data_IF_998009359737
#
_entry.id   IF_998009359737
#
_cell.length_a   1.000
_cell.length_b   1.000
_cell.length_c   1.000
_cell.angle_alpha   90.00
_cell.angle_beta   90.00
_cell.angle_gamma   90.00
#
_symmetry.space_group_name_H-M   'P 1'
#
loop_
_entity.id
_entity.type
_entity.pdbx_description
1 polymer ?
#
# COMPACT_ATOMS: atom_id res chain seq x y z
N UNK A 1 58.19 16.33 -35.66
CA UNK A 1 57.28 16.47 -36.69
C UNK A 1 56.07 15.98 -35.68
N UNK A 2 55.06 16.51 -35.53
CA UNK A 2 53.57 16.26 -34.67
C UNK A 2 52.85 16.10 -35.92
N UNK A 3 52.18 14.49 -36.23
CA UNK A 3 50.94 14.22 -37.09
C UNK A 3 49.88 14.24 -36.14
N UNK A 4 49.19 15.32 -36.32
CA UNK A 4 48.07 15.33 -36.16
C UNK A 4 47.02 14.29 -36.51
N UNK A 5 46.23 13.57 -35.72
CA UNK A 5 45.32 12.84 -35.91
C UNK A 5 44.01 13.94 -36.29
N UNK A 6 43.12 13.23 -37.29
CA UNK A 6 42.39 14.22 -38.30
C UNK A 6 41.18 14.45 -37.00
N UNK A 7 40.38 15.33 -36.86
CA UNK A 7 38.75 15.31 -35.76
C UNK A 7 38.02 14.04 -36.64
N UNK A 8 37.32 13.09 -35.24
CA UNK A 8 36.17 12.79 -35.51
C UNK A 8 35.27 13.44 -35.58
N UNK A 9 34.66 12.83 -37.81
CA UNK A 9 33.71 13.32 -37.80
C UNK A 9 32.50 12.37 -37.58
N UNK A 10 31.88 13.12 -36.21
CA UNK A 10 30.54 12.30 -35.75
C UNK A 10 30.05 12.05 -37.28
N UNK A 11 29.41 11.09 -38.01
CA UNK A 11 28.31 10.91 -38.77
C UNK A 11 26.95 11.81 -38.01
N UNK A 12 26.59 13.26 -38.63
CA UNK A 12 25.43 13.21 -38.42
C UNK A 12 24.23 12.76 -38.71
N UNK A 13 24.70 11.60 -40.01
CA UNK A 13 23.44 10.90 -40.05
C UNK A 13 23.28 9.90 -39.42
N UNK A 14 24.45 9.17 -38.32
CA UNK A 14 24.01 8.38 -37.37
C UNK A 14 23.46 9.01 -36.11
N UNK A 15 23.39 9.72 -35.95
CA UNK A 15 23.07 10.74 -34.97
C UNK A 15 21.77 10.58 -34.95
N UNK A 16 21.25 11.43 -36.40
CA UNK A 16 19.93 11.42 -36.99
C UNK A 16 18.99 10.03 -36.90
N UNK A 17 19.76 9.53 -37.37
CA UNK A 17 19.19 7.90 -37.13
C UNK A 17 18.88 7.27 -36.05
N UNK A 18 19.56 7.29 -35.40
CA UNK A 18 19.74 7.33 -33.87
C UNK A 18 18.22 7.68 -32.51
N UNK A 19 18.36 9.32 -33.75
CA UNK A 19 17.27 9.87 -32.99
C UNK A 19 15.95 9.91 -33.62
N UNK A 20 15.62 9.74 -34.91
CA UNK A 20 14.46 9.45 -35.27
C UNK A 20 14.08 8.08 -34.67
N UNK A 21 15.22 6.89 -34.63
CA UNK A 21 14.66 5.57 -33.64
C UNK A 21 14.44 5.58 -32.49
N UNK A 22 14.36 6.56 -31.83
CA UNK A 22 14.42 6.75 -30.37
C UNK A 22 13.19 7.38 -30.30
N UNK A 23 12.56 8.32 -31.22
CA UNK A 23 11.23 8.91 -31.32
C UNK A 23 10.58 8.52 -31.53
N UNK A 24 10.78 7.64 -32.77
CA UNK A 24 9.28 5.57 -32.94
C UNK A 24 9.60 5.07 -31.65
N UNK A 25 10.32 4.56 -31.26
CA UNK A 25 10.25 4.03 -29.45
C UNK A 25 9.66 4.66 -28.67
N UNK A 26 9.98 5.79 -28.34
CA UNK A 26 9.04 6.78 -27.48
C UNK A 26 7.50 7.01 -27.69
N UNK A 27 7.36 7.17 -28.87
CA UNK A 27 6.07 7.10 -29.45
C UNK A 27 5.53 5.75 -29.52
N UNK A 28 6.06 4.55 -29.81
CA UNK A 28 5.40 3.55 -29.50
C UNK A 28 5.13 3.12 -28.01
N UNK A 29 5.88 3.56 -26.72
CA UNK A 29 5.80 3.51 -25.48
C UNK A 29 4.05 3.74 -24.85
N UNK A 30 4.38 5.41 -25.90
CA UNK A 30 3.23 6.03 -25.31
C UNK A 30 2.31 5.40 -25.70
N UNK A 31 1.95 5.30 -27.34
CA UNK A 31 0.80 4.40 -27.51
C UNK A 31 0.58 3.39 -27.00
N UNK A 32 1.84 2.54 -26.59
CA UNK A 32 1.76 0.95 -25.54
C UNK A 32 0.47 1.52 -24.27
N UNK A 33 1.47 2.24 -23.59
CA UNK A 33 1.06 2.72 -22.36
C UNK A 33 -0.73 2.95 -22.57
N UNK A 34 -1.01 4.13 -23.39
CA UNK A 34 -2.56 4.66 -23.50
C UNK A 34 -3.23 3.20 -24.22
N UNK A 35 -2.87 2.59 -24.75
CA UNK A 35 -3.79 1.18 -25.34
C UNK A 35 -3.81 0.33 -23.23
N UNK A 36 -2.62 -0.27 -23.40
CA UNK A 36 -2.87 -0.60 -22.00
C UNK A 36 -3.94 0.34 -21.18
N UNK A 37 -3.99 1.63 -20.70
CA UNK A 37 -4.99 2.49 -19.86
C UNK A 37 -6.31 2.20 -20.39
N UNK A 38 -6.68 2.30 -21.33
CA UNK A 38 -8.01 2.37 -22.47
C UNK A 38 -8.43 0.81 -21.95
N UNK A 39 -7.76 -0.33 -22.54
CA UNK A 39 -8.48 -1.46 -22.12
C UNK A 39 -8.82 -2.14 -20.84
N UNK A 40 -7.61 -1.52 -19.90
CA UNK A 40 -7.58 -1.99 -18.48
C UNK A 40 -8.67 -0.30 -17.65
N UNK A 41 -9.71 -0.19 -18.52
CA UNK A 41 -10.36 0.97 -18.01
C UNK A 41 -10.80 0.59 -16.48
N UNK A 42 -11.20 -0.61 -16.28
CA UNK A 42 -12.15 -1.16 -15.11
C UNK A 42 -11.19 -1.05 -14.13
N UNK A 43 -9.66 -1.28 -13.82
CA UNK A 43 -8.29 -1.29 -12.91
C UNK A 43 -7.92 0.29 -13.69
N UNK A 44 -8.04 0.99 -13.64
CA UNK A 44 -7.26 2.50 -13.12
C UNK A 44 -7.15 2.81 -12.23
N UNK A 45 -8.11 2.71 -10.86
CA UNK A 45 -7.47 2.77 -9.58
C UNK A 45 -6.66 1.70 -9.27
N UNK A 46 -5.56 0.98 -10.02
CA UNK A 46 -4.62 0.15 -9.41
C UNK A 46 -3.84 0.45 -10.32
N UNK A 47 -3.08 1.52 -10.02
CA UNK A 47 -1.96 1.88 -10.86
C UNK A 47 -0.83 1.61 -11.00
N UNK A 48 -0.62 0.19 -10.26
CA UNK A 48 0.75 -0.79 -10.04
C UNK A 48 0.54 -2.08 -10.93
N UNK A 49 -0.66 -1.90 -10.91
CA UNK A 49 -1.58 -3.13 -11.59
C UNK A 49 -1.28 -2.80 -13.29
N UNK A 50 -1.79 -1.97 -13.34
CA UNK A 50 -1.22 -0.94 -14.73
C UNK A 50 0.24 -0.93 -15.08
N UNK A 51 1.27 -0.60 -14.45
CA UNK A 51 2.54 -0.28 -14.84
C UNK A 51 3.00 -1.78 -14.41
N UNK A 52 2.87 -3.00 -13.60
CA UNK A 52 3.16 -4.35 -14.01
C UNK A 52 2.82 -4.91 -15.47
N UNK A 53 1.76 -4.67 -16.01
CA UNK A 53 1.24 -4.61 -17.28
C UNK A 53 1.83 -4.53 -18.38
N UNK A 54 2.35 -3.12 -18.32
CA UNK A 54 2.82 -2.04 -18.99
C UNK A 54 4.15 -2.55 -19.31
N UNK A 55 4.89 -2.89 -17.89
CA UNK A 55 6.36 -3.29 -18.27
C UNK A 55 6.70 -4.67 -18.72
N UNK A 56 5.88 -5.54 -18.87
CA UNK A 56 5.79 -6.81 -19.38
C UNK A 56 5.91 -6.73 -20.95
N UNK A 57 4.83 -6.42 -21.01
CA UNK A 57 3.88 -5.72 -22.60
C UNK A 57 5.07 -4.76 -23.22
N UNK A 58 5.60 -4.29 -22.90
CA UNK A 58 6.95 -3.04 -23.43
C UNK A 58 8.16 -3.80 -23.83
N UNK A 59 8.69 -4.85 -22.96
CA UNK A 59 9.48 -6.08 -23.04
C UNK A 59 8.90 -6.80 -24.09
N UNK A 60 7.83 -7.46 -24.35
CA UNK A 60 7.64 -8.12 -25.96
C UNK A 60 7.51 -7.51 -26.93
N UNK A 61 7.18 -5.93 -27.05
CA UNK A 61 7.19 -5.38 -27.69
C UNK A 61 8.50 -4.82 -28.24
N UNK A 62 9.43 -4.64 -27.31
CA UNK A 62 11.09 -4.33 -27.70
C UNK A 62 11.51 -5.51 -28.22
N UNK A 63 11.29 -7.00 -28.10
CA UNK A 63 11.40 -8.11 -28.74
C UNK A 63 11.20 -7.98 -30.19
N UNK A 64 9.60 -7.97 -30.25
CA UNK A 64 8.81 -7.70 -31.83
C UNK A 64 9.53 -6.70 -32.36
N UNK A 65 10.29 -5.50 -31.86
CA UNK A 65 10.94 -4.00 -32.61
C UNK A 65 12.71 -5.16 -33.20
N UNK A 66 13.11 -5.73 -31.99
CA UNK A 66 14.52 -5.95 -32.16
C UNK A 66 14.96 -7.30 -33.08
N UNK A 67 13.20 -7.81 -33.78
CA UNK A 67 13.29 -8.97 -34.75
C UNK A 67 13.51 -10.49 -33.61
N UNK A 68 13.60 -10.66 -32.68
CA UNK A 68 14.58 -11.21 -31.93
C UNK A 68 14.06 -12.89 -31.88
N UNK A 69 14.89 -13.54 -32.55
CA UNK A 69 14.52 -14.85 -32.43
C UNK A 69 14.12 -15.80 -31.48
N UNK A 70 12.80 -16.15 -31.26
CA UNK A 70 12.53 -17.47 -30.60
C UNK A 70 13.89 -18.38 -30.43
N UNK A 71 14.16 -18.95 -29.29
CA UNK A 71 15.70 -20.02 -28.63
C UNK A 71 15.17 -21.12 -29.22
N UNK A 72 13.39 -21.16 -28.60
CA UNK A 72 12.94 -22.53 -28.19
C UNK A 72 12.07 -23.19 -30.15
N UNK A 73 11.72 -21.97 -30.34
CA UNK A 73 10.86 -22.13 -31.58
C UNK A 73 11.60 -21.59 -33.29
N UNK A 74 12.91 -21.19 -32.97
CA UNK A 74 13.28 -20.82 -34.24
C UNK A 74 12.47 -19.69 -35.22
N UNK A 75 11.58 -18.93 -34.85
CA UNK A 75 10.54 -18.18 -35.43
C UNK A 75 10.47 -17.09 -34.77
N UNK A 76 10.47 -15.77 -35.34
CA UNK A 76 10.07 -14.43 -34.89
C UNK A 76 9.30 -14.51 -33.69
N UNK A 77 9.32 -13.71 -32.83
CA UNK A 77 9.21 -13.61 -31.17
C UNK A 77 7.28 -13.38 -31.54
N UNK A 78 6.35 -14.37 -31.24
CA UNK A 78 5.23 -13.82 -31.04
C UNK A 78 4.72 -12.92 -29.46
N UNK A 79 4.05 -12.34 -29.67
CA UNK A 79 3.14 -11.52 -28.06
C UNK A 79 2.50 -13.19 -27.34
N UNK A 80 2.85 -13.18 -26.27
CA UNK A 80 2.05 -14.32 -25.94
C UNK A 80 0.44 -13.97 -25.61
N UNK A 81 0.14 -12.50 -26.36
CA UNK A 81 -1.23 -11.93 -26.39
C UNK A 81 -1.92 -11.99 -27.73
N UNK A 82 -1.47 -12.97 -28.88
CA UNK A 82 -2.16 -12.64 -30.31
C UNK A 82 -3.02 -13.12 -30.49
N UNK A 83 -4.27 -13.09 -29.55
CA UNK A 83 -5.65 -13.38 -29.85
C UNK A 83 -6.72 -12.36 -30.30
N UNK A 84 -7.55 -12.73 -30.62
CA UNK A 84 -8.41 -11.00 -30.91
C UNK A 84 -8.94 -11.54 -28.97
N UNK A 85 -9.05 -9.88 -28.48
CA UNK A 85 -9.17 -9.57 -27.09
C UNK A 85 -8.49 -10.03 -26.04
N UNK A 86 -7.11 -11.04 -26.22
CA UNK A 86 -6.34 -11.47 -25.70
C UNK A 86 -5.95 -10.63 -24.41
N UNK A 87 -5.70 -9.34 -24.52
CA UNK A 87 -4.96 -8.63 -23.36
C UNK A 87 -6.02 -8.49 -22.34
N UNK A 88 -7.65 -8.30 -23.06
CA UNK A 88 -8.99 -8.41 -21.84
C UNK A 88 -9.44 -9.46 -21.99
N UNK A 89 -9.04 -10.58 -22.31
CA UNK A 89 -9.89 -11.75 -21.80
C UNK A 89 -8.74 -12.83 -20.84
N UNK A 90 -6.69 -11.93 -21.33
CA UNK A 90 -5.96 -13.22 -20.64
C UNK A 90 -5.26 -12.45 -19.64
N UNK A 91 -5.39 -11.17 -19.46
CA UNK A 91 -4.47 -10.09 -18.43
C UNK A 91 -5.36 -9.59 -17.58
N UNK A 92 -6.40 -8.69 -17.87
CA UNK A 92 -7.58 -7.69 -17.08
C UNK A 92 -8.57 -8.25 -16.49
N UNK A 93 -9.27 -9.48 -17.61
CA UNK A 93 -10.36 -9.92 -17.06
C UNK A 93 -10.00 -10.94 -15.37
N UNK A 94 -9.13 -11.69 -15.44
CA UNK A 94 -8.60 -12.55 -14.63
C UNK A 94 -8.41 -11.54 -13.08
N UNK A 95 -7.83 -10.59 -13.53
CA UNK A 95 -7.13 -9.95 -12.00
C UNK A 95 -8.49 -8.95 -11.73
N UNK A 96 -9.84 -8.50 -12.75
CA UNK A 96 -10.94 -7.86 -12.33
C UNK A 96 -12.21 -8.79 -11.51
N UNK A 97 -12.00 -9.82 -12.09
CA UNK A 97 -12.67 -11.21 -11.32
C UNK A 97 -12.36 -11.60 -9.95
N UNK A 98 -10.91 -11.31 -9.83
CA UNK A 98 -10.70 -11.18 -8.82
C UNK A 98 -10.89 -10.31 -7.80
N UNK A 99 -10.56 -9.14 -7.92
CA UNK A 99 -10.99 -7.97 -7.19
C UNK A 99 -12.70 -7.85 -6.91
N UNK A 100 -13.34 -7.96 -8.05
CA UNK A 100 -14.65 -8.47 -7.72
C UNK A 100 -15.07 -9.37 -6.73
N UNK A 101 -14.34 -10.53 -6.53
CA UNK A 101 -14.53 -11.45 -5.36
C UNK A 101 -14.04 -10.89 -4.12
N UNK A 102 -12.92 -10.27 -4.38
CA UNK A 102 -12.55 -9.68 -2.55
C UNK A 102 -13.51 -8.45 -1.81
N UNK A 103 -13.73 -7.94 -3.37
CA UNK A 103 -14.89 -6.72 -2.88
C UNK A 103 -16.58 -7.32 -2.89
N UNK A 104 -17.00 -8.21 -3.01
CA UNK A 104 -18.21 -9.05 -2.42
C UNK A 104 -18.01 -9.94 -1.56
N UNK A 105 -16.74 -10.66 -0.98
CA UNK A 105 -16.29 -10.69 0.43
C UNK A 105 -16.13 -9.46 1.36
N UNK A 106 -16.43 -8.44 1.34
CA UNK A 106 -16.03 -7.20 2.18
C UNK A 106 -17.60 -7.18 2.74
N UNK A 107 -18.99 -7.62 1.93
CA UNK A 107 -20.21 -7.64 2.34
C UNK A 107 -20.44 -5.91 2.56
N UNK A 108 -20.22 -5.60 1.85
CA UNK A 108 -20.16 -3.75 2.05
C UNK A 108 -20.09 -2.77 2.66
N UNK A 109 -19.01 -4.09 3.23
CA UNK A 109 -17.90 -2.86 4.23
C UNK A 109 -18.47 -3.21 5.52
N UNK A 110 -19.43 -4.40 5.85
CA UNK A 110 -19.74 -4.72 6.95
C UNK A 110 -18.93 -6.18 7.56
N UNK A 111 -17.68 -6.43 6.87
CA UNK A 111 -16.80 -7.09 7.27
C UNK A 111 -15.72 -7.24 7.37
N UNK A 112 -15.35 -7.32 8.89
CA UNK A 112 -13.99 -7.39 9.64
C UNK A 112 -12.84 -7.03 8.41
N UNK A 113 -12.32 -5.95 8.65
CA UNK A 113 -11.05 -5.81 7.96
C UNK A 113 -9.99 -6.12 7.64
N UNK A 114 -9.83 -7.60 8.70
CA UNK A 114 -9.24 -8.68 8.25
C UNK A 114 -8.82 -9.22 7.63
N UNK A 115 -10.41 -9.70 7.13
CA UNK A 115 -11.31 -11.16 6.33
C UNK A 115 -11.15 -10.75 5.14
N UNK A 116 -10.61 -9.82 4.41
CA UNK A 116 -10.59 -9.76 2.99
C UNK A 116 -9.61 -8.74 2.45
N UNK A 117 -8.99 -8.84 1.15
CA UNK A 117 -7.71 -7.61 0.68
C UNK A 117 -8.37 -6.47 0.11
N UNK A 118 -7.94 -5.43 1.17
CA UNK A 118 -8.46 -4.31 0.22
C UNK A 118 -7.81 -3.97 -0.39
N UNK A 119 -7.74 -2.43 -1.44
CA UNK A 119 -7.84 -2.32 -2.78
C UNK A 119 -6.02 -1.72 -2.69
N UNK A 120 -5.36 -1.14 -1.68
CA UNK A 120 -3.99 -1.16 -0.79
C UNK A 120 -3.58 -2.45 -0.74
N UNK A 121 -3.34 -3.23 -0.77
CA UNK A 121 -3.23 -4.59 0.08
C UNK A 121 -2.86 -5.53 -1.33
N UNK A 122 -4.12 -5.03 -2.88
CA UNK A 122 -3.77 -5.73 -4.00
C UNK A 122 -2.99 -5.05 -4.82
N UNK A 123 -2.92 -3.16 -4.46
CA UNK A 123 -1.88 -2.97 -5.47
C UNK A 123 -0.55 -2.55 -4.55
N UNK A 124 -0.06 -3.24 -3.71
CA UNK A 124 1.07 -3.14 -2.97
C UNK A 124 1.28 -4.59 -3.69
N UNK A 125 0.72 -5.43 -3.73
CA UNK A 125 1.19 -6.77 -4.04
C UNK A 125 2.47 -6.70 -5.61
N UNK A 126 1.32 -6.05 -6.93
CA UNK A 126 1.75 -5.50 -7.77
C UNK A 126 3.61 -4.63 -7.62
N UNK A 127 3.31 -4.29 -6.55
CA UNK A 127 4.88 -4.02 -6.47
C UNK A 127 5.76 -4.71 -5.85
N UNK A 128 5.64 -6.13 -5.10
CA UNK A 128 6.24 -7.07 -4.54
C UNK A 128 7.24 -8.12 -5.58
N UNK A 129 8.10 -8.08 -5.07
CA UNK A 129 9.13 -9.29 -5.81
C UNK A 129 8.87 -10.41 -6.26
N UNK A 130 7.15 -10.75 -5.03
CA UNK A 130 6.86 -11.94 -4.85
C UNK A 130 6.04 -12.03 -6.56
N UNK A 131 4.86 -10.87 -6.71
CA UNK A 131 4.23 -11.04 -7.78
C UNK A 131 5.30 -11.13 -9.07
N UNK A 132 6.31 -10.59 -9.35
CA UNK A 132 7.01 -11.17 -10.53
C UNK A 132 7.56 -12.17 -10.71
N UNK A 133 7.46 -13.59 -9.21
CA UNK A 133 8.43 -14.76 -9.22
C UNK A 133 6.59 -15.48 -9.64
N UNK A 134 6.05 -14.72 -8.39
CA UNK A 134 4.55 -15.75 -8.62
C UNK A 134 3.61 -15.50 -9.38
N UNK A 135 3.16 -14.64 -10.14
CA UNK A 135 2.60 -13.82 -11.17
C UNK A 135 2.44 -14.39 -12.06
N UNK A 136 4.04 -14.11 -12.64
CA UNK A 136 4.76 -14.30 -14.10
C UNK A 136 3.98 -13.56 -15.29
N UNK A 137 4.70 -13.68 -16.00
CA UNK A 137 3.92 -13.29 -17.33
C UNK A 137 4.44 -14.19 -18.79
N UNK A 138 3.68 -14.97 -18.94
CA UNK A 138 2.22 -14.59 -18.94
C UNK A 138 1.59 -14.92 -17.45
N UNK A 139 0.32 -14.50 -17.34
CA UNK A 139 -0.18 -14.91 -15.68
C UNK A 139 -0.26 -16.28 -15.80
N UNK A 140 0.50 -16.94 -14.14
CA UNK A 140 -0.06 -17.88 -13.82
C UNK A 140 -1.78 -18.09 -12.84
N UNK A 141 -2.29 -18.66 -13.51
CA UNK A 141 -3.59 -18.61 -12.68
C UNK A 141 -3.51 -19.24 -11.48
N UNK A 142 -2.41 -20.11 -11.36
CA UNK A 142 -2.50 -20.96 -10.19
C UNK A 142 -1.40 -20.66 -9.07
N UNK A 143 -1.03 -18.95 -9.13
CA UNK A 143 -0.48 -18.15 -8.41
C UNK A 143 -1.22 -18.00 -7.35
N UNK A 144 -1.27 -17.62 -5.94
CA UNK A 144 -2.11 -17.53 -4.86
C UNK A 144 -2.58 -16.15 -5.04
N UNK A 145 -2.29 -15.43 -5.85
CA UNK A 145 -3.40 -14.08 -5.61
C UNK A 145 -4.33 -14.16 -6.22
N UNK A 146 -4.57 -15.06 -7.27
CA UNK A 146 -5.89 -15.20 -7.95
C UNK A 146 -7.09 -15.70 -7.41
N UNK A 147 -8.12 -16.44 -7.19
CA UNK A 147 -9.44 -16.34 -6.57
C UNK A 147 -9.75 -18.23 -6.76
N UNK A 148 -8.84 -18.85 -7.83
CA UNK A 148 -8.60 -20.28 -7.96
C UNK A 148 -8.18 -20.81 -6.46
N UNK A 149 -7.09 -20.52 -6.03
CA UNK A 149 -6.56 -20.87 -4.91
C UNK A 149 -7.39 -20.82 -3.33
N UNK A 150 -7.48 -21.67 -2.96
CA UNK A 150 -8.49 -21.96 -1.72
C UNK A 150 -7.85 -20.32 -0.44
N UNK A 151 -8.96 -19.78 -0.23
CA UNK A 151 -8.77 -19.11 0.84
C UNK A 151 -7.76 -18.68 1.71
N UNK A 152 -7.80 -19.60 2.29
CA UNK A 152 -6.32 -19.87 3.26
C UNK A 152 -5.07 -20.00 2.86
N UNK A 153 -4.70 -20.19 1.56
CA UNK A 153 -3.27 -20.00 1.03
C UNK A 153 -3.06 -18.79 0.19
N UNK A 154 -4.46 -17.63 -0.13
CA UNK A 154 -4.55 -17.01 -0.89
C UNK A 154 -3.09 -15.55 -0.32
N UNK A 155 -2.49 -15.04 -0.98
CA UNK A 155 -1.57 -13.98 -0.75
C UNK A 155 -2.40 -13.44 0.70
N UNK A 156 -2.26 -13.13 1.64
CA UNK A 156 -2.71 -12.41 2.76
C UNK A 156 -2.47 -11.03 2.84
N UNK A 157 -3.33 -10.29 4.15
CA UNK A 157 -2.88 -8.55 3.70
C UNK A 157 -1.31 -8.75 3.69
N UNK A 158 -1.03 -7.84 3.03
CA UNK A 158 0.45 -7.39 3.16
C UNK A 158 0.73 -5.85 4.46
N UNK A 159 -0.27 -5.33 4.35
CA UNK A 159 -0.46 -4.23 5.32
C UNK A 159 -0.40 -4.47 6.76
N UNK A 160 0.13 -3.79 8.03
CA UNK A 160 -0.45 -3.80 9.49
C UNK A 160 -1.49 -3.98 9.91
N UNK A 161 -2.37 -5.33 9.75
CA UNK A 161 -3.95 -5.08 10.27
C UNK A 161 -3.66 -4.53 11.28
N UNK A 162 -4.27 -3.27 11.49
CA UNK A 162 -5.14 -2.25 12.97
C UNK A 162 -6.14 -3.02 13.35
N UNK A 163 -5.72 -4.01 14.11
CA UNK A 163 -6.65 -4.43 14.95
C UNK A 163 -7.44 -2.57 15.88
N UNK A 164 -8.33 -2.14 15.20
CA UNK A 164 -9.10 -0.84 16.22
C UNK A 164 -9.27 -1.38 17.45
N UNK A 165 -8.65 -1.20 18.32
CA UNK A 165 -8.87 -1.64 19.60
C UNK A 165 -9.00 -0.45 19.76
N UNK A 166 -10.12 -0.17 21.13
CA UNK A 166 -10.59 1.26 21.93
C UNK A 166 -8.86 1.47 22.78
N UNK A 167 -8.20 0.57 22.92
CA UNK A 167 -7.10 0.92 23.57
C UNK A 167 -5.98 1.57 22.27
N UNK A 168 -6.02 1.93 21.40
CA UNK A 168 -5.38 2.41 20.50
C UNK A 168 -6.09 3.93 20.35
N UNK A 169 -7.07 4.25 20.52
CA UNK A 169 -7.99 5.41 20.53
C UNK A 169 -7.51 6.09 21.58
N UNK A 170 -7.41 5.63 22.82
CA UNK A 170 -6.76 6.42 24.38
C UNK A 170 -5.33 6.43 23.80
N UNK A 171 -4.70 5.60 23.07
CA UNK A 171 -2.81 5.61 23.26
C UNK A 171 -3.02 6.98 22.17
N UNK A 172 -3.58 6.74 21.42
CA UNK A 172 -2.81 8.12 20.29
C UNK A 172 -4.03 9.42 20.73
N UNK A 173 -4.49 9.07 21.92
CA UNK A 173 -5.06 10.58 22.45
C UNK A 173 -4.41 10.83 23.66
N UNK A 174 -3.44 10.46 24.16
CA UNK A 174 -3.29 10.31 25.91
C UNK A 174 -3.02 11.43 26.40
N UNK A 175 -2.50 12.77 25.57
CA UNK A 175 -2.66 14.17 26.11
C UNK A 175 -3.99 14.41 26.38
N UNK A 176 -5.03 14.53 25.66
CA UNK A 176 -6.66 14.69 25.81
C UNK A 176 -6.88 14.11 26.64
N UNK A 177 -7.06 13.21 26.78
CA UNK A 177 -7.51 12.21 28.12
C UNK A 177 -7.15 12.63 29.41
N UNK A 178 -5.61 12.70 29.64
CA UNK A 178 -5.71 13.07 30.74
C UNK A 178 -5.77 14.57 30.93
N UNK A 179 -5.78 15.45 30.07
CA UNK A 179 -6.00 16.53 30.28
C UNK A 179 -8.11 16.75 30.74
N UNK A 180 -8.80 15.98 30.10
CA UNK A 180 -9.75 15.61 29.68
C UNK A 180 -10.65 15.86 31.53
N UNK A 181 -9.67 14.31 32.05
CA UNK A 181 -9.63 13.71 33.22
C UNK A 181 -9.52 14.70 34.64
N UNK A 182 -7.99 15.07 34.55
CA UNK A 182 -7.53 15.79 35.67
C UNK A 182 -8.79 17.16 35.52
N UNK A 183 -8.83 17.96 34.36
CA UNK A 183 -10.02 19.37 34.49
C UNK A 183 -11.19 18.15 35.28
N UNK A 184 -12.08 17.78 34.99
CA UNK A 184 -13.34 17.62 35.47
C UNK A 184 -13.15 16.88 36.90
N UNK A 185 -11.65 16.09 37.48
CA UNK A 185 -11.76 16.01 39.05
C UNK A 185 -11.72 17.72 39.62
N UNK A 186 -11.19 18.30 38.84
CA UNK A 186 -10.50 19.77 39.18
C UNK A 186 -12.04 20.44 39.62
N UNK A 187 -12.85 20.68 38.40
CA UNK A 187 -14.14 20.90 37.98
C UNK A 187 -15.20 20.50 39.51
N UNK A 188 -15.23 18.79 39.54
CA UNK A 188 -16.22 18.64 40.82
C UNK A 188 -15.58 18.78 41.89
N UNK A 189 -14.51 18.85 42.35
CA UNK A 189 -13.58 19.43 43.51
C UNK A 189 -14.12 20.83 44.20
N UNK A 190 -14.26 21.82 43.10
CA UNK A 190 -14.50 23.21 42.73
C UNK A 190 -15.67 23.41 43.08
N UNK A 191 -16.97 22.70 42.39
CA UNK A 191 -18.77 23.12 41.94
C UNK A 191 -19.05 22.04 43.50
N UNK A 192 -18.62 21.30 44.06
CA UNK A 192 -19.30 20.50 45.21
C UNK A 192 -19.45 21.50 46.39
N UNK A 193 -18.57 22.85 46.48
CA UNK A 193 -18.21 23.82 47.49
C UNK A 193 -19.35 24.63 47.55
N UNK A 194 -20.70 24.54 46.80
CA UNK A 194 -21.84 25.68 46.34
C UNK A 194 -21.47 26.96 46.53
N UNK A 195 -19.79 27.43 45.82
CA UNK A 195 -19.80 28.88 45.60
C UNK A 195 -19.95 29.59 44.91
N UNK A 196 -20.72 30.74 44.97
CA UNK A 196 -21.24 31.67 43.93
C UNK A 196 -19.86 31.87 42.24
N UNK A 197 -18.90 31.74 42.93
CA UNK A 197 -17.53 31.77 42.00
C UNK A 197 -16.86 30.29 42.15
N UNK A 198 -16.12 30.04 41.12
CA UNK A 198 -14.80 29.03 41.59
C UNK A 198 -13.51 29.83 41.94
N UNK A 199 -13.06 31.12 42.08
CA UNK A 199 -11.77 31.49 42.53
C UNK A 199 -12.37 31.61 44.36
N UNK A 200 -13.59 31.58 44.55
CA UNK A 200 -13.66 32.08 45.83
C UNK A 200 -13.30 30.44 46.80
N UNK A 201 -14.48 29.08 46.12
CA UNK A 201 -13.64 28.18 46.46
C UNK A 201 -12.04 27.67 46.57
N UNK A 202 -11.10 27.92 45.87
CA UNK A 202 -10.11 27.61 45.80
C UNK A 202 -9.04 29.02 46.89
N UNK A 203 -9.94 29.52 48.24
CA UNK A 203 -9.09 30.36 48.85
C UNK A 203 -9.17 29.48 49.97
N UNK A 204 -10.55 28.09 50.07
CA UNK A 204 -10.43 27.25 50.83
C UNK A 204 -9.35 26.27 51.29
N UNK A 205 -8.93 26.38 52.24
CA UNK A 205 -7.63 25.15 52.63
C UNK A 205 -7.95 23.64 52.03
N UNK A 206 -9.48 23.55 53.18
CA UNK A 206 -10.11 22.36 52.93
C UNK A 206 -10.13 21.64 51.17
N UNK A 207 -10.25 22.53 50.28
CA UNK A 207 -10.29 22.88 48.75
C UNK A 207 -8.85 22.39 48.05
N UNK A 208 -8.32 23.26 48.72
CA UNK A 208 -6.23 23.03 48.45
C UNK A 208 -5.69 22.06 48.51
N UNK A 209 -6.58 21.31 49.80
CA UNK A 209 -5.69 19.83 49.98
C UNK A 209 -6.37 18.71 49.08
N UNK A 210 -8.09 19.06 49.00
CA UNK A 210 -8.53 18.22 48.35
C UNK A 210 -8.04 17.99 45.90
N UNK A 211 -7.65 19.28 45.79
CA UNK A 211 -6.72 19.93 44.85
C UNK A 211 -5.68 18.52 44.54
N UNK A 212 -4.90 18.26 45.87
CA UNK A 212 -3.54 17.57 45.42
C UNK A 212 -3.75 16.08 45.16
N UNK A 213 -5.18 15.61 45.20
CA UNK A 213 -5.71 14.38 44.67
C UNK A 213 -5.45 14.32 43.09
N UNK A 214 -5.38 15.41 42.47
CA UNK A 214 -5.31 15.48 41.03
C UNK A 214 -3.86 15.11 40.71
N UNK A 215 -2.82 15.82 41.73
CA UNK A 215 -1.73 15.39 41.53
C UNK A 215 -1.48 13.05 41.82
N UNK A 216 -2.35 12.73 42.11
CA UNK A 216 -2.42 11.30 42.24
C UNK A 216 -3.20 10.78 41.39
N UNK A 217 -4.15 11.06 41.18
CA UNK A 217 -4.96 10.75 39.40
C UNK A 217 -4.01 10.81 38.27
N UNK A 218 -3.22 11.93 38.11
CA UNK A 218 -2.04 11.77 37.42
C UNK A 218 -1.30 11.02 37.31
N UNK A 219 -0.39 10.85 38.62
CA UNK A 219 0.68 9.61 38.27
C UNK A 219 -0.15 8.22 38.38
N UNK A 220 -1.30 7.95 38.36
CA UNK A 220 -1.76 6.90 38.16
C UNK A 220 -2.36 6.67 37.02
N UNK A 221 -2.70 7.61 35.72
CA UNK A 221 -2.57 7.75 34.60
C UNK A 221 -1.54 7.73 33.94
N UNK A 222 -0.30 8.16 34.38
CA UNK A 222 1.08 7.99 33.32
C UNK A 222 1.37 6.67 33.46
N UNK A 223 1.18 5.97 34.93
CA UNK A 223 1.41 4.49 34.98
C UNK A 223 0.32 3.24 34.43
N UNK A 224 -0.65 3.68 34.14
CA UNK A 224 -1.84 3.32 33.24
C UNK A 224 -1.19 3.28 31.51
N UNK A 225 -0.47 4.25 31.51
CA UNK A 225 0.12 4.65 30.28
C UNK A 225 1.54 3.98 30.07
N UNK A 226 2.18 3.72 30.65
CA UNK A 226 3.33 2.82 30.99
C UNK A 226 3.11 1.43 30.72
N UNK A 227 2.24 0.79 31.50
CA UNK A 227 1.80 -0.53 30.84
C UNK A 227 1.03 -0.44 29.73
N UNK A 228 0.49 0.46 29.44
CA UNK A 228 -0.57 0.01 28.21
C UNK A 228 0.36 0.07 27.10
N UNK A 229 1.75 0.80 27.10
CA UNK A 229 2.78 1.00 25.85
C UNK A 229 3.77 -0.23 26.19
N UNK A 230 3.92 -0.60 27.34
CA UNK A 230 4.64 -1.90 27.24
C UNK A 230 3.69 -3.19 26.79
N UNK A 231 2.90 -3.35 27.35
CA UNK A 231 2.05 -4.43 26.80
C UNK A 231 1.64 -4.86 25.05
N UNK A 232 1.63 -3.29 24.53
CA UNK A 232 1.85 -3.16 23.12
C UNK A 232 2.87 -3.95 22.04
N UNK A 233 3.99 -3.51 22.92
CA UNK A 233 5.31 -3.53 22.60
C UNK A 233 5.83 -4.92 22.72
N UNK A 234 5.29 -5.51 23.67
CA UNK A 234 5.14 -7.21 24.05
C UNK A 234 4.77 -8.08 23.12
N UNK A 235 3.24 -6.93 22.61
CA UNK A 235 2.63 -8.15 21.85
C UNK A 235 3.13 -7.97 20.49
N UNK A 236 3.85 -6.91 20.18
CA UNK A 236 4.90 -6.87 18.48
C UNK A 236 5.91 -7.84 18.83
N UNK A 237 6.64 -7.84 19.67
CA UNK A 237 7.55 -8.76 19.29
C UNK A 237 7.20 -10.10 19.26
N UNK A 238 6.05 -10.21 20.57
CA UNK A 238 5.26 -11.70 20.09
C UNK A 238 4.70 -12.36 19.19
N UNK A 239 4.35 -11.40 18.84
CA UNK A 239 3.57 -11.43 17.20
C UNK A 239 4.75 -11.88 16.11
N UNK A 240 6.16 -11.25 15.74
CA UNK A 240 7.60 -11.62 15.39
C UNK A 240 8.26 -12.73 15.64
N UNK A 241 8.26 -13.01 16.85
CA UNK A 241 9.02 -14.18 17.53
C UNK A 241 8.47 -15.49 16.72
N UNK A 242 6.93 -15.50 16.87
CA UNK A 242 6.17 -16.64 16.49
C UNK A 242 5.67 -16.47 14.99
N UNK A 243 6.11 -15.51 14.84
CA UNK A 243 6.01 -15.55 12.79
C UNK A 243 6.97 -16.27 11.97
N UNK A 244 8.18 -16.63 12.93
CA UNK A 244 9.02 -17.46 12.04
C UNK A 244 8.94 -19.02 12.56
#
# INVERSE_FOLDING_TARGET
MRLESPPAIVNVGVLRHRHSTNLRCELVYVALYLLVWGEASNLRFTPECICYSYHFMAKEVNHVIDEHIDPDIARPFMPTVSIELGFLKSVIMPIYNTIKVEVDSSRNGKAHHYAWRNYDDINEYFWSRRCLKSLGWPLNFESNFFKTTPKGKRVGKTGFVERRSFWNVYKHFDRLWVMLILFFQAAIIVSWEGTNYPWQALKRRDVQVKMLTVFITWSAMRLLQSVLDAGTQYRFLFNQVFAI
#
